data_IF_331401369448
#
_entry.id   IF_331401369448
#
_cell.length_a   1.000
_cell.length_b   1.000
_cell.length_c   1.000
_cell.angle_alpha   90.00
_cell.angle_beta   90.00
_cell.angle_gamma   90.00
#
_symmetry.space_group_name_H-M   'P 1'
#
loop_
_entity.id
_entity.type
_entity.pdbx_description
1 polymer ?
#
# COMPACT_ATOMS: atom_id res chain seq x y z
N UNK A 1 -10.37 9.09 -15.04
CA UNK A 1 -9.74 7.36 -14.97
C UNK A 1 -10.76 6.37 -14.42
N UNK A 2 -10.57 5.33 -14.51
CA UNK A 2 -11.36 4.35 -14.20
C UNK A 2 -10.66 3.84 -12.78
N UNK A 3 -11.27 3.23 -12.33
CA UNK A 3 -10.81 2.59 -10.89
C UNK A 3 -10.00 1.70 -10.78
N UNK A 4 -9.81 0.94 -12.18
CA UNK A 4 -8.91 -0.23 -12.61
C UNK A 4 -7.82 0.59 -13.02
N UNK A 5 -7.66 1.49 -13.31
CA UNK A 5 -6.39 2.64 -13.79
C UNK A 5 -6.01 3.56 -12.72
N UNK A 6 -6.69 3.23 -11.35
CA UNK A 6 -5.97 3.77 -10.64
C UNK A 6 -5.43 3.28 -9.63
N UNK A 7 -6.05 1.82 -9.26
CA UNK A 7 -5.74 0.97 -8.20
C UNK A 7 -4.31 0.30 -9.35
N UNK A 8 -4.28 0.49 -10.74
CA UNK A 8 -3.07 0.01 -11.30
C UNK A 8 -1.71 0.75 -10.88
N UNK A 9 -2.07 2.16 -11.30
CA UNK A 9 -1.35 2.73 -10.72
C UNK A 9 -0.60 3.11 -9.13
N UNK A 10 -1.87 2.47 -8.22
CA UNK A 10 -1.01 2.20 -6.75
C UNK A 10 -0.33 0.77 -6.40
N UNK A 11 -0.41 -0.19 -7.16
CA UNK A 11 -0.25 -1.45 -7.71
C UNK A 11 1.11 -1.29 -7.85
N UNK A 12 1.57 -0.64 -8.84
CA UNK A 12 2.72 -0.33 -9.68
C UNK A 12 3.62 0.18 -8.08
N UNK A 13 3.20 0.99 -7.32
CA UNK A 13 4.00 1.75 -6.20
C UNK A 13 4.22 0.41 -5.30
N UNK A 14 3.44 0.07 -4.79
CA UNK A 14 3.49 -1.16 -3.90
C UNK A 14 4.83 -2.03 -4.67
N UNK A 15 4.31 -2.46 -5.37
CA UNK A 15 5.39 -3.64 -6.38
C UNK A 15 6.79 -3.34 -6.47
N UNK A 16 7.08 -1.69 -6.96
CA UNK A 16 8.55 -1.33 -6.71
C UNK A 16 8.91 -1.33 -5.48
N UNK A 17 7.88 -0.78 -4.39
CA UNK A 17 8.24 -1.24 -2.62
C UNK A 17 8.90 -2.02 -2.73
N UNK A 18 8.02 -3.66 -2.89
CA UNK A 18 8.77 -4.89 -2.82
C UNK A 18 9.69 -5.20 -3.08
N UNK A 19 10.31 -4.79 -4.43
CA UNK A 19 11.02 -4.26 -5.24
C UNK A 19 12.93 -3.85 -4.54
N UNK A 20 12.59 -2.96 -3.67
CA UNK A 20 13.11 -2.31 -3.49
C UNK A 20 13.75 -1.12 -3.95
N UNK A 21 12.62 -0.55 -5.05
CA UNK A 21 12.94 0.46 -6.06
C UNK A 21 12.23 1.85 -5.79
N UNK A 22 11.20 1.39 -4.47
CA UNK A 22 10.59 2.36 -3.81
C UNK A 22 10.55 2.54 -2.35
N UNK A 23 10.10 3.72 -1.73
CA UNK A 23 10.38 3.74 -0.06
C UNK A 23 8.54 3.47 0.08
N UNK A 24 8.51 3.42 1.43
CA UNK A 24 7.35 3.58 2.20
C UNK A 24 6.30 4.56 2.32
N UNK A 25 7.36 6.01 2.28
CA UNK A 25 6.64 7.11 2.10
C UNK A 25 6.22 7.38 0.76
N UNK A 26 6.74 6.64 -0.43
CA UNK A 26 6.23 6.84 -2.01
C UNK A 26 4.57 5.72 -1.88
N UNK A 27 4.48 4.66 -1.18
CA UNK A 27 3.43 3.56 -0.93
C UNK A 27 2.93 4.84 -0.67
N UNK A 28 2.80 5.58 0.87
CA UNK A 28 1.59 6.43 1.15
C UNK A 28 1.51 7.43 0.48
N UNK A 29 2.21 8.08 0.14
CA UNK A 29 1.57 9.24 -0.84
C UNK A 29 0.88 8.84 -2.11
N UNK A 30 1.33 7.66 -2.49
CA UNK A 30 0.32 6.89 -3.94
C UNK A 30 -1.10 6.60 -3.12
N UNK A 31 -1.12 6.33 -1.71
CA UNK A 31 -2.34 5.50 -1.23
C UNK A 31 -3.20 7.31 -0.93
N UNK A 32 -2.43 7.78 -0.45
CA UNK A 32 -3.14 9.83 0.25
C UNK A 32 -3.49 10.24 -1.24
N UNK A 33 -2.73 10.18 -2.33
CA UNK A 33 -3.18 11.02 -3.53
C UNK A 33 -4.01 9.97 -4.46
N UNK A 34 -4.27 8.78 -4.27
CA UNK A 34 -5.34 7.78 -5.61
C UNK A 34 -6.51 7.42 -4.84
N UNK A 35 -6.47 7.30 -3.94
CA UNK A 35 -7.41 6.88 -2.40
C UNK A 35 -8.96 7.62 -2.84
N UNK A 36 -9.06 8.90 -2.56
CA UNK A 36 -9.74 9.60 -2.51
C UNK A 36 -10.84 9.97 -4.36
N UNK A 37 -10.06 8.95 -5.16
CA UNK A 37 -10.29 9.42 -6.35
C UNK A 37 -10.63 7.64 -7.21
N UNK A 38 -11.13 7.24 -5.63
CA UNK A 38 -11.80 5.86 -5.88
C UNK A 38 -13.40 5.88 -5.75
N UNK A 39 -13.89 5.93 -6.99
CA UNK A 39 -15.30 6.02 -6.62
C UNK A 39 -15.79 4.96 -6.28
N UNK A 40 -17.18 4.75 -5.47
CA UNK A 40 -18.06 3.62 -5.39
C UNK A 40 -17.59 2.60 -4.41
N UNK A 41 -16.53 3.19 -3.85
CA UNK A 41 -15.55 1.98 -2.54
C UNK A 41 -16.43 2.36 -1.20
N UNK A 42 -16.45 0.62 -0.88
CA UNK A 42 -16.81 1.02 0.77
C UNK A 42 -15.37 2.18 1.91
N UNK A 43 -16.28 2.73 2.91
CA UNK A 43 -15.40 3.76 3.46
C UNK A 43 -14.61 2.73 4.76
N UNK A 44 -15.05 1.66 4.72
CA UNK A 44 -14.30 0.79 5.37
C UNK A 44 -13.33 0.28 4.35
N UNK A 45 -13.43 0.17 3.00
CA UNK A 45 -12.11 -0.16 2.47
C UNK A 45 -10.69 1.36 2.39
N UNK A 46 -11.45 1.50 2.27
CA UNK A 46 -10.70 3.51 1.98
C UNK A 46 -10.13 3.22 3.65
N UNK A 47 -10.97 3.22 4.85
CA UNK A 47 -9.79 3.45 6.17
C UNK A 47 -9.18 2.07 6.05
N UNK A 48 -9.22 1.45 5.70
CA UNK A 48 -8.12 -0.21 5.24
C UNK A 48 -6.90 0.24 4.72
N UNK A 49 -7.25 0.63 3.29
CA UNK A 49 -5.81 1.20 2.83
C UNK A 49 -5.26 2.12 3.14
N UNK A 50 -6.07 3.47 4.25
CA UNK A 50 -5.19 4.50 5.14
C UNK A 50 -4.29 3.31 6.38
N UNK A 51 -5.17 2.51 6.70
CA UNK A 51 -4.04 1.76 7.95
C UNK A 51 -3.47 1.21 7.68
N UNK A 52 -3.04 0.46 6.52
CA UNK A 52 -2.32 -0.63 5.60
C UNK A 52 -1.16 0.61 5.15
N UNK A 53 -1.21 1.83 4.85
CA UNK A 53 -0.40 2.47 4.41
C UNK A 53 0.53 2.87 5.22
N UNK A 54 -0.31 3.45 5.93
CA UNK A 54 0.51 4.07 7.83
C UNK A 54 1.46 2.99 8.33
N UNK A 55 0.45 1.46 8.18
CA UNK A 55 1.54 0.52 8.53
C UNK A 55 3.01 0.25 8.19
N UNK A 56 2.61 0.43 6.84
CA UNK A 56 4.00 0.27 6.03
C UNK A 56 4.98 1.33 6.47
N UNK A 57 4.76 2.77 6.04
CA UNK A 57 5.67 3.70 6.70
C UNK A 57 6.18 3.42 8.27
N UNK A 58 5.32 2.53 8.99
CA UNK A 58 5.45 2.09 10.46
C UNK A 58 6.72 1.42 10.34
N UNK A 59 6.41 0.42 9.70
CA UNK A 59 7.59 -0.75 9.60
C UNK A 59 8.73 -0.42 8.83
N UNK A 60 8.38 0.52 7.64
CA UNK A 60 9.68 0.89 7.49
C UNK A 60 11.03 1.50 7.95
N UNK A 61 10.31 2.36 9.52
CA UNK A 61 11.07 3.28 10.10
C UNK A 61 11.76 1.98 11.26
N UNK A 62 10.27 1.12 11.29
CA UNK A 62 11.26 -0.14 11.99
C UNK A 62 12.06 -1.10 11.58
N UNK A 63 11.84 -1.29 10.41
CA UNK A 63 12.83 -2.31 9.98
C UNK A 63 14.07 -1.16 9.47
N UNK A 64 14.01 -0.22 9.46
CA UNK A 64 15.51 1.04 9.45
C UNK A 64 16.42 0.74 11.00
N UNK A 65 15.32 0.66 11.76
CA UNK A 65 16.21 0.26 13.13
C UNK A 65 16.29 -1.37 13.16
N UNK A 66 15.49 -2.27 12.60
CA UNK A 66 16.01 -3.57 12.81
C UNK A 66 17.24 -4.33 11.60
N UNK A 67 17.37 -3.24 10.52
CA UNK A 67 18.09 -2.97 10.16
C UNK A 67 19.51 -2.93 10.60
N UNK A 68 19.52 -2.00 11.20
CA UNK A 68 20.92 -1.68 12.52
C UNK A 68 21.06 -2.98 13.08
N UNK A 69 20.19 -3.90 13.63
CA UNK A 69 19.97 -4.54 14.50
C UNK A 69 20.30 -6.23 13.60
N UNK A 70 20.37 -6.24 12.54
CA UNK A 70 20.26 -7.49 11.91
C UNK A 70 18.84 -8.11 11.93
N UNK A 71 17.60 -7.90 12.53
CA UNK A 71 16.93 -9.02 12.34
C UNK A 71 16.14 -8.84 10.97
N UNK A 72 15.19 -9.59 10.55
CA UNK A 72 14.24 -9.67 9.06
C UNK A 72 12.86 -8.89 9.51
N UNK A 73 12.67 -8.01 8.41
CA UNK A 73 11.97 -6.95 8.73
C UNK A 73 10.32 -7.30 8.28
N UNK A 74 9.69 -6.84 8.85
CA UNK A 74 8.19 -7.44 8.83
C UNK A 74 7.12 -6.72 8.03
N UNK A 75 7.37 -7.89 6.36
CA UNK A 75 6.51 -7.23 5.20
C UNK A 75 5.27 -7.68 4.63
N UNK A 76 4.26 -7.73 6.18
CA UNK A 76 2.83 -8.88 6.01
C UNK A 76 2.35 -7.87 5.52
N UNK A 77 2.54 -6.69 5.63
CA UNK A 77 1.49 -5.14 5.72
C UNK A 77 1.22 -4.92 4.18
N UNK A 78 2.40 -5.00 3.66
CA UNK A 78 2.60 -4.59 2.07
C UNK A 78 2.00 -5.63 1.26
N UNK A 79 1.82 -6.85 1.83
CA UNK A 79 1.12 -7.72 1.23
C UNK A 79 -0.16 -7.59 1.37
N UNK A 80 -0.60 -7.16 2.59
CA UNK A 80 -2.18 -6.81 2.90
C UNK A 80 -2.66 -5.37 1.96
N UNK A 81 -1.72 -4.93 1.95
CA UNK A 81 -1.96 -3.56 1.13
C UNK A 81 -1.95 -3.64 -0.53
N UNK A 82 -1.32 -5.14 -0.88
CA UNK A 82 -1.28 -5.40 -2.28
C UNK A 82 -2.56 -6.14 -2.68
N UNK A 83 -3.18 -7.40 -1.88
CA UNK A 83 -4.40 -7.43 -2.24
C UNK A 83 -5.43 -7.05 -1.98
N UNK A 84 -5.59 -5.90 -1.43
CA UNK A 84 -6.62 -5.17 -1.21
C UNK A 84 -6.90 -4.40 -2.09
N UNK A 85 -5.91 -3.82 -3.05
CA UNK A 85 -5.45 -3.68 -3.84
C UNK A 85 -6.40 -4.16 -5.57
N UNK A 86 -5.39 -5.30 -5.12
CA UNK A 86 -6.39 -7.20 -6.39
C UNK A 86 -8.12 -6.46 -6.23
N UNK A 87 -8.44 -6.69 -4.67
CA UNK A 87 -9.89 -7.04 -4.30
C UNK A 87 -10.80 -5.92 -5.43
N UNK A 88 -10.14 -4.46 -5.43
CA UNK A 88 -10.82 -3.70 -6.15
C UNK A 88 -10.96 -3.79 -7.45
N UNK A 89 -9.83 -3.92 -8.31
CA UNK A 89 -8.93 -3.94 -9.33
C UNK A 89 -10.43 -5.60 -10.35
N UNK A 90 -10.36 -6.17 -9.49
CA UNK A 90 -10.55 -7.90 -9.64
C UNK A 90 -12.52 -7.47 -9.60
N UNK A 91 -13.36 -6.68 -8.95
CA UNK A 91 -14.73 -6.40 -8.51
C UNK A 91 -14.91 -7.41 -7.96
N UNK A 92 -14.41 -7.57 -6.80
CA UNK A 92 -15.18 -8.62 -5.62
C UNK A 92 -15.47 -7.94 -4.36
N UNK A 93 -15.97 -6.35 -4.73
CA UNK A 93 -16.81 -5.65 -3.49
C UNK A 93 -18.12 -5.59 -3.87
#
# INVERSE_FOLDING_TARGET
MSNDSIVRRMLEVVESYQRGDATASAVASSVELYEPALEGIPDSLRHHLHSLSAAVLSNEATDDEVRSLSLPGNRSEVHALHDALLGIAGGKI
#
